data_IF_369642449688
#
_entry.id   IF_369642449688
#
_cell.length_a   1.000
_cell.length_b   1.000
_cell.length_c   1.000
_cell.angle_alpha   90.00
_cell.angle_beta   90.00
_cell.angle_gamma   90.00
#
_symmetry.space_group_name_H-M   'P 1'
#
loop_
_entity.id
_entity.type
_entity.pdbx_description
1 polymer ?
#
# COMPACT_ATOMS: atom_id res chain seq x y z
N UNK A 1 7.72 1.13 0.32
CA UNK A 1 7.34 1.96 -0.84
C UNK A 1 6.25 2.23 -0.87
N UNK A 2 5.59 3.70 -1.35
CA UNK A 2 4.79 3.90 -1.93
C UNK A 2 4.13 3.55 -2.81
N UNK A 3 2.30 3.62 -2.10
CA UNK A 3 1.37 2.78 -3.61
C UNK A 3 0.27 4.12 -3.65
N UNK A 4 -0.10 4.96 -2.80
CA UNK A 4 -1.22 5.51 -2.68
C UNK A 4 -1.06 6.66 -2.08
N UNK A 5 -1.67 8.06 -2.50
CA UNK A 5 -1.44 9.11 -2.11
C UNK A 5 -2.57 10.32 -1.83
N UNK A 6 -3.61 10.36 -1.32
CA UNK A 6 -4.25 11.69 -2.11
C UNK A 6 -4.23 13.19 -1.30
N UNK A 7 -4.58 14.05 -1.78
CA UNK A 7 -4.57 15.59 -1.35
C UNK A 7 -6.01 15.92 -1.33
N UNK A 8 -6.49 16.36 0.40
CA UNK A 8 -8.15 16.39 0.67
C UNK A 8 -7.69 17.57 0.92
N UNK A 9 -8.91 18.75 0.55
CA UNK A 9 -9.27 19.75 1.15
C UNK A 9 -10.15 19.66 2.47
N UNK A 10 -9.84 20.13 3.41
CA UNK A 10 -10.86 19.72 4.55
C UNK A 10 -11.01 21.25 5.26
N UNK A 11 -11.99 21.69 5.36
CA UNK A 11 -12.66 22.57 6.28
C UNK A 11 -12.24 22.16 7.59
N UNK A 12 -12.25 23.35 8.73
CA UNK A 12 -11.54 23.49 9.86
C UNK A 12 -13.00 22.86 10.99
N UNK A 13 -12.12 21.37 11.71
CA UNK A 13 -12.91 20.61 12.42
C UNK A 13 -13.65 19.28 11.89
N UNK A 14 -13.37 19.25 10.27
CA UNK A 14 -13.92 18.47 9.14
C UNK A 14 -12.83 17.15 9.74
N UNK A 15 -13.41 16.07 9.31
CA UNK A 15 -12.88 14.53 8.62
C UNK A 15 -13.32 13.59 7.63
N UNK A 16 -12.33 12.98 6.95
CA UNK A 16 -13.01 12.48 5.56
C UNK A 16 -11.84 10.95 5.69
N UNK A 17 -12.84 10.24 5.23
CA UNK A 17 -12.44 8.79 5.27
C UNK A 17 -11.98 8.60 3.95
N UNK A 18 -10.73 7.91 3.72
CA UNK A 18 -9.71 8.36 2.62
C UNK A 18 -9.70 6.43 2.21
N UNK A 19 -10.02 5.82 1.21
CA UNK A 19 -9.05 4.73 0.66
C UNK A 19 -8.55 4.11 -0.43
N UNK A 20 -7.24 3.89 -0.06
CA UNK A 20 -6.38 3.19 -1.14
C UNK A 20 -6.61 1.78 -1.62
N UNK A 21 -6.65 1.56 -2.84
CA UNK A 21 -7.10 0.39 -3.51
C UNK A 21 -5.89 -0.05 -4.16
N UNK A 22 -4.91 -1.44 -3.62
CA UNK A 22 -3.94 -2.31 -3.98
C UNK A 22 -4.26 -2.97 -4.74
N UNK A 23 -3.35 -3.03 -6.26
CA UNK A 23 -3.50 -3.33 -7.11
C UNK A 23 -2.39 -5.14 -7.08
N UNK A 24 -2.77 -5.88 -8.23
CA UNK A 24 -2.02 -7.03 -7.82
C UNK A 24 -0.47 -6.90 -8.14
N UNK A 25 -0.20 -5.67 -8.86
CA UNK A 25 1.14 -4.84 -9.20
C UNK A 25 1.92 -4.62 -8.46
N UNK A 26 1.29 -3.76 -7.17
CA UNK A 26 1.56 -2.96 -5.75
C UNK A 26 2.15 -4.11 -5.44
N UNK A 27 1.85 -5.05 -5.23
CA UNK A 27 2.09 -6.41 -4.15
C UNK A 27 3.08 -7.06 -4.99
N UNK A 28 3.58 -6.65 -5.98
CA UNK A 28 4.82 -7.73 -7.12
C UNK A 28 5.64 -7.37 -6.90
N UNK A 29 6.72 -8.43 -7.36
CA UNK A 29 8.02 -7.44 -8.13
C UNK A 29 8.55 -8.37 -9.31
N UNK A 30 9.13 -8.00 -10.46
CA UNK A 30 9.33 -8.19 -11.43
C UNK A 30 10.68 -9.51 -11.47
N UNK A 31 10.15 -10.71 -11.56
CA UNK A 31 10.85 -11.98 -11.96
C UNK A 31 11.62 -11.82 -13.10
N UNK A 32 12.86 -11.67 -13.00
CA UNK A 32 13.99 -11.98 -14.73
C UNK A 32 14.04 -12.89 -14.81
N UNK A 33 13.57 -14.35 -14.44
CA UNK A 33 13.76 -15.76 -14.90
C UNK A 33 12.24 -15.87 -15.78
N UNK A 34 11.10 -15.55 -14.91
CA UNK A 34 10.12 -16.67 -15.46
C UNK A 34 9.73 -14.90 -16.52
N UNK A 35 10.17 -13.54 -16.47
CA UNK A 35 9.73 -12.19 -17.09
C UNK A 35 8.58 -11.79 -17.10
N UNK A 36 8.13 -12.52 -15.90
CA UNK A 36 6.72 -11.67 -15.40
C UNK A 36 6.67 -11.27 -13.63
N UNK A 37 5.41 -10.72 -13.47
CA UNK A 37 5.32 -10.05 -12.46
C UNK A 37 4.92 -11.17 -11.75
N UNK A 38 5.58 -11.55 -10.53
CA UNK A 38 5.52 -12.38 -8.85
C UNK A 38 4.65 -11.90 -7.84
N UNK A 39 3.73 -12.02 -7.32
CA UNK A 39 3.79 -11.57 -5.83
C UNK A 39 4.50 -12.85 -4.85
N UNK A 40 5.09 -12.01 -4.32
CA UNK A 40 6.33 -12.90 -3.64
C UNK A 40 5.09 -13.66 -2.32
N UNK A 41 5.20 -14.49 -1.87
CA UNK A 41 4.72 -15.32 -0.54
C UNK A 41 5.68 -14.66 0.82
N UNK A 42 4.58 -14.45 1.75
CA UNK A 42 5.04 -14.54 3.20
C UNK A 42 4.32 -13.02 3.12
N UNK A 43 4.49 -12.43 4.13
CA UNK A 43 3.97 -11.19 4.72
C UNK A 43 4.00 -9.76 4.29
N UNK A 44 3.73 -8.98 4.00
CA UNK A 44 3.56 -7.54 3.63
C UNK A 44 3.08 -6.49 4.55
N UNK A 45 3.97 -5.49 5.47
CA UNK A 45 3.84 -4.71 6.47
C UNK A 45 3.22 -3.14 5.43
N UNK A 46 2.03 -2.85 5.76
CA UNK A 46 1.23 -1.66 5.08
C UNK A 46 1.25 -0.55 6.08
N UNK A 47 2.05 0.49 5.86
CA UNK A 47 2.24 1.78 6.56
C UNK A 47 0.90 3.05 5.86
N UNK A 48 0.54 3.60 6.58
CA UNK A 48 0.07 5.12 6.16
C UNK A 48 0.64 6.02 7.53
N UNK A 49 0.50 7.63 6.80
CA UNK A 49 1.20 8.41 7.39
C UNK A 49 1.06 9.68 6.77
N UNK A 50 1.63 10.78 7.49
CA UNK A 50 2.14 12.10 6.56
C UNK A 50 2.97 12.21 5.57
N UNK A 51 4.49 10.87 5.96
CA UNK A 51 5.59 11.48 5.48
C UNK A 51 6.26 10.23 4.87
N UNK A 52 7.28 10.04 4.64
CA UNK A 52 7.77 8.13 4.30
C UNK A 52 8.62 7.98 5.86
N UNK A 53 8.79 9.20 6.86
CA UNK A 53 9.05 9.07 8.22
C UNK A 53 8.33 8.97 9.28
N UNK A 54 6.86 9.71 9.31
CA UNK A 54 6.02 9.82 9.70
C UNK A 54 5.19 8.51 9.50
N UNK A 55 4.85 7.82 9.96
CA UNK A 55 3.85 6.75 9.73
C UNK A 55 3.09 6.39 11.37
N UNK A 56 1.68 6.99 11.05
CA UNK A 56 0.82 6.60 12.13
C UNK A 56 0.17 5.70 12.34
N UNK A 57 0.26 4.75 11.48
CA UNK A 57 -0.62 3.33 11.78
C UNK A 57 0.16 2.30 10.31
N UNK A 58 0.37 1.01 11.24
CA UNK A 58 0.76 0.11 10.32
C UNK A 58 0.09 -1.36 10.21
N UNK A 59 -0.08 -2.22 9.66
CA UNK A 59 -0.72 -3.88 9.76
C UNK A 59 -0.13 -4.57 8.46
N UNK A 60 -0.46 -6.13 9.31
CA UNK A 60 0.50 -6.59 8.04
C UNK A 60 -0.93 -8.13 7.91
N UNK A 61 -0.31 -8.03 6.14
CA UNK A 61 -1.27 -8.88 5.41
C UNK A 61 -0.11 -9.97 4.50
N UNK A 62 -1.12 -11.15 4.70
CA UNK A 62 -0.60 -12.39 3.58
C UNK A 62 -1.53 -12.30 3.11
N UNK A 63 -0.45 -11.94 1.18
CA UNK A 63 -1.68 -12.07 0.15
C UNK A 63 -1.89 -13.59 0.05
N UNK A 64 -3.41 -14.14 -0.23
CA UNK A 64 -3.69 -15.47 -0.80
C UNK A 64 -3.30 -15.54 -1.64
N UNK A 65 -2.57 -16.75 -2.19
CA UNK A 65 -2.60 -16.91 -3.54
C UNK A 65 -3.71 -17.33 -4.50
N UNK A 66 -4.28 -17.09 -5.15
CA UNK A 66 -5.30 -17.01 -6.35
C UNK A 66 -4.63 -18.22 -7.46
#
# INVERSE_FOLDING_TARGET
QLRGFEKVPLAVGASKTIGFELMRRDLSYWDVVSQQWVIPAGEFTLSVGWSSRDLKASTTITPVQA
#
